data_IF_644666013945
#
_entry.id   IF_644666013945
#
_cell.length_a   1.000
_cell.length_b   1.000
_cell.length_c   1.000
_cell.angle_alpha   90.00
_cell.angle_beta   90.00
_cell.angle_gamma   90.00
#
_symmetry.space_group_name_H-M   'P 1'
#
loop_
_entity.id
_entity.type
_entity.pdbx_description
1 polymer ?
#
# COMPACT_ATOMS: atom_id res chain seq x y z
N UNK A 1 11.61 -3.96 12.91
CA UNK A 1 10.81 -4.64 12.25
C UNK A 1 9.56 -4.61 13.78
N UNK A 2 8.21 -3.81 13.30
CA UNK A 2 6.99 -3.49 14.37
C UNK A 2 6.57 -4.91 14.66
N UNK A 3 6.16 -5.19 15.92
CA UNK A 3 5.22 -6.69 16.34
C UNK A 3 3.56 -6.49 16.09
N UNK A 4 3.02 -7.27 16.25
CA UNK A 4 1.78 -7.19 15.77
C UNK A 4 0.88 -6.62 17.21
N UNK A 5 1.50 -6.69 18.62
CA UNK A 5 1.48 -5.76 19.70
C UNK A 5 1.44 -4.48 19.70
N UNK A 6 3.05 -3.96 18.81
CA UNK A 6 3.14 -2.50 18.93
C UNK A 6 2.12 -1.72 17.76
N UNK A 7 2.10 -2.40 16.84
CA UNK A 7 0.98 -2.31 15.94
C UNK A 7 -0.28 -1.50 16.40
N UNK A 8 -0.74 -3.04 17.04
CA UNK A 8 -2.57 -3.21 17.60
C UNK A 8 -2.52 -1.72 18.69
N UNK A 9 -1.40 -1.73 19.38
CA UNK A 9 -1.38 -0.83 20.74
C UNK A 9 -1.22 1.14 20.05
N UNK A 10 -0.55 0.69 18.91
CA UNK A 10 -0.20 2.11 18.26
C UNK A 10 -1.84 2.53 17.79
N UNK A 11 -2.62 1.41 16.75
CA UNK A 11 -3.76 1.93 16.33
C UNK A 11 -4.80 2.20 17.59
N UNK A 12 -4.89 1.35 18.27
CA UNK A 12 -6.22 1.61 19.12
C UNK A 12 -5.76 3.09 20.29
N UNK A 13 -4.31 3.54 20.35
CA UNK A 13 -4.25 4.65 20.91
C UNK A 13 -4.48 6.15 19.93
N UNK A 14 -4.58 6.06 18.32
CA UNK A 14 -4.36 6.96 17.40
C UNK A 14 -5.34 6.42 16.32
N UNK A 15 -6.11 5.58 15.89
CA UNK A 15 -6.82 5.50 15.14
C UNK A 15 -8.26 5.68 15.51
N UNK A 16 -8.96 6.37 14.85
CA UNK A 16 -10.37 6.49 15.18
C UNK A 16 -11.25 5.48 15.21
N UNK A 17 -11.56 4.97 13.40
CA UNK A 17 -12.09 3.85 13.01
C UNK A 17 -11.36 3.09 12.81
N UNK A 18 -11.40 2.12 13.94
CA UNK A 18 -10.72 0.50 13.64
C UNK A 18 -11.64 -0.71 12.98
N UNK A 19 -12.56 -0.14 12.59
CA UNK A 19 -13.56 -1.55 11.98
C UNK A 19 -12.79 -2.41 11.29
N UNK A 20 -12.20 -1.63 10.37
CA UNK A 20 -10.95 -2.85 9.19
C UNK A 20 -10.44 -3.61 9.90
N UNK A 21 -9.09 -3.06 10.78
CA UNK A 21 -8.66 -4.02 12.19
C UNK A 21 -9.02 -5.27 12.81
N UNK A 22 -10.40 -4.56 12.93
CA UNK A 22 -11.06 -5.00 14.65
C UNK A 22 -11.90 -6.31 13.89
N UNK A 23 -12.31 -6.40 12.24
CA UNK A 23 -13.54 -6.80 12.26
C UNK A 23 -12.34 -8.65 11.34
N UNK A 24 -11.16 -9.09 11.14
CA UNK A 24 -10.71 -10.00 11.19
C UNK A 24 -9.53 -10.04 12.21
N UNK A 25 -9.31 -10.23 12.97
CA UNK A 25 -8.26 -10.49 13.98
C UNK A 25 -7.41 -11.28 13.62
N UNK A 26 -7.24 -12.54 13.46
CA UNK A 26 -6.61 -13.87 12.96
C UNK A 26 -5.83 -13.20 11.64
N UNK A 27 -6.18 -12.17 10.68
CA UNK A 27 -5.26 -11.91 9.74
C UNK A 27 -4.36 -10.20 9.74
N UNK A 28 -4.59 -9.85 11.51
CA UNK A 28 -3.68 -8.90 11.63
C UNK A 28 -2.04 -8.71 11.80
N UNK A 29 -1.67 -9.96 12.37
CA UNK A 29 -0.29 -10.43 11.83
C UNK A 29 0.24 -10.90 10.39
N UNK A 30 -0.77 -11.67 9.60
CA UNK A 30 -0.57 -11.40 8.13
C UNK A 30 -0.69 -9.78 7.63
N UNK A 31 -1.53 -9.00 8.14
CA UNK A 31 -1.69 -7.77 7.63
C UNK A 31 0.39 -6.80 7.51
N UNK A 32 0.53 -6.70 8.77
CA UNK A 32 1.60 -6.62 9.24
C UNK A 32 2.81 -7.08 8.72
N UNK A 33 3.37 -8.28 8.69
CA UNK A 33 4.10 -8.53 7.71
C UNK A 33 4.05 -8.56 5.75
N UNK A 34 2.68 -8.23 5.59
CA UNK A 34 2.43 -7.79 4.25
C UNK A 34 2.93 -6.51 4.14
N UNK A 35 2.97 -5.74 4.92
CA UNK A 35 2.81 -4.11 4.90
C UNK A 35 4.82 -3.57 5.18
N UNK A 36 4.75 -4.72 6.38
CA UNK A 36 6.62 -4.18 6.22
C UNK A 36 7.30 -5.21 5.02
N UNK A 37 6.51 -5.86 4.47
CA UNK A 37 7.56 -6.27 3.02
C UNK A 37 6.93 -5.44 1.71
N UNK A 38 6.64 -4.89 1.55
CA UNK A 38 5.55 -4.13 0.60
C UNK A 38 6.36 -2.76 1.03
N UNK A 39 6.42 -2.27 2.07
CA UNK A 39 6.83 -0.89 2.62
C UNK A 39 8.68 -1.03 2.65
N UNK A 40 9.06 -2.23 2.64
CA UNK A 40 10.56 -2.19 2.30
C UNK A 40 11.11 -2.31 0.93
N UNK A 41 10.18 -2.53 -0.17
CA UNK A 41 10.17 -2.83 -1.61
C UNK A 41 9.90 -1.33 -2.47
N UNK A 42 8.78 -0.29 -1.93
CA UNK A 42 8.71 0.80 -2.17
C UNK A 42 9.53 2.09 -1.51
N UNK A 43 9.77 2.08 -0.63
CA UNK A 43 10.50 2.76 0.37
C UNK A 43 11.78 2.44 1.12
N UNK A 44 12.48 1.92 0.01
CA UNK A 44 14.01 1.39 0.79
C UNK A 44 15.07 1.98 1.43
N UNK A 45 14.56 3.45 1.13
CA UNK A 45 15.67 4.42 2.15
C UNK A 45 14.34 4.80 3.18
N UNK A 46 13.48 4.34 3.45
CA UNK A 46 12.78 4.74 4.64
C UNK A 46 12.76 4.06 5.98
N UNK A 47 13.15 4.96 7.27
CA UNK A 47 12.74 4.09 8.76
C UNK A 47 11.30 3.65 8.87
N UNK A 48 11.11 2.30 8.61
CA UNK A 48 9.87 1.55 9.06
C UNK A 48 9.55 1.87 10.57
N UNK A 49 8.16 3.26 10.79
CA UNK A 49 7.94 3.19 11.79
C UNK A 49 6.77 2.18 12.22
N UNK A 50 6.21 2.16 13.57
CA UNK A 50 5.55 1.27 14.06
C UNK A 50 4.13 1.72 13.92
N UNK A 51 4.08 3.59 13.23
CA UNK A 51 3.02 4.23 12.44
C UNK A 51 3.00 3.98 10.87
N UNK A 52 4.13 3.83 10.32
CA UNK A 52 3.90 3.93 9.09
C UNK A 52 3.63 2.27 8.75
N UNK A 53 3.65 1.27 9.44
CA UNK A 53 3.46 -0.11 9.45
C UNK A 53 2.04 -0.15 9.57
N UNK A 54 1.79 0.58 10.90
CA UNK A 54 0.32 0.43 11.31
C UNK A 54 -1.03 1.14 10.26
N UNK A 55 -0.71 1.99 9.66
CA UNK A 55 -1.26 2.60 8.49
C UNK A 55 -1.43 1.98 7.46
N UNK A 56 -0.06 1.19 6.61
CA UNK A 56 0.16 0.41 5.45
C UNK A 56 -1.28 -0.73 6.04
N UNK A 57 -0.71 -1.30 7.15
CA UNK A 57 -1.36 -3.17 7.83
C UNK A 57 -3.06 -2.61 7.93
N UNK A 58 -3.26 -1.44 8.24
CA UNK A 58 -5.36 -0.75 8.14
C UNK A 58 -5.28 -1.15 6.12
N UNK A 59 -4.76 -0.48 5.82
CA UNK A 59 -4.90 -0.17 4.15
C UNK A 59 -4.75 -1.42 3.58
N UNK A 60 -4.21 -2.77 3.82
CA UNK A 60 -3.78 -4.36 3.64
C UNK A 60 -5.68 -4.77 3.70
N UNK A 61 -5.91 -4.48 5.56
CA UNK A 61 -6.99 -5.18 5.83
C UNK A 61 -8.68 -5.07 5.22
N UNK A 62 -8.39 -3.46 4.77
CA UNK A 62 -9.71 -2.53 4.34
C UNK A 62 -9.48 -3.71 3.12
N UNK A 63 -8.72 -3.35 2.35
CA UNK A 63 -8.53 -4.30 0.66
C UNK A 63 -8.92 -5.96 1.19
N UNK A 64 -8.70 -6.55 2.63
CA UNK A 64 -9.74 -8.07 2.09
C UNK A 64 -10.81 -7.83 2.90
N UNK A 65 -11.49 -7.32 2.70
CA UNK A 65 -13.33 -6.84 2.31
C UNK A 65 -13.64 -6.93 0.77
N UNK A 66 -14.52 -8.65 0.78
CA UNK A 66 -15.09 -8.26 -0.63
C UNK A 66 -15.45 -7.23 -1.23
N UNK A 67 -16.09 -6.57 -0.84
CA UNK A 67 -16.39 -5.15 -1.21
C UNK A 67 -15.50 -4.22 -1.90
N UNK A 68 -14.51 -3.94 -1.44
CA UNK A 68 -13.33 -3.79 -2.21
C UNK A 68 -12.20 -4.62 -3.16
N UNK A 69 -12.48 -5.96 -2.90
CA UNK A 69 -11.84 -7.26 -3.81
C UNK A 69 -12.71 -7.21 -5.11
N UNK A 70 -14.11 -6.82 -5.01
CA UNK A 70 -14.87 -6.46 -6.80
C UNK A 70 -14.94 -5.84 -7.06
N UNK A 71 -13.90 -4.30 -6.40
CA UNK A 71 -13.47 -3.50 -7.26
C UNK A 71 -12.25 -4.31 -8.62
N UNK A 72 -11.58 -4.75 -8.05
CA UNK A 72 -10.53 -5.71 -8.88
C UNK A 72 -11.11 -6.33 -9.93
N UNK A 73 -12.63 -7.03 -10.04
CA UNK A 73 -12.95 -7.57 -11.00
C UNK A 73 -14.15 -6.71 -11.96
N UNK A 74 -13.76 -5.75 -12.04
CA UNK A 74 -14.09 -4.93 -12.81
C UNK A 74 -15.93 -4.43 -12.36
N UNK A 75 -16.65 -4.79 -11.52
CA UNK A 75 -18.05 -4.55 -11.16
C UNK A 75 -17.92 -2.69 -10.67
N UNK A 76 -18.60 -2.17 -11.39
CA UNK A 76 -19.14 -0.90 -12.19
C UNK A 76 -19.99 -0.21 -10.81
N UNK A 77 -20.33 -0.99 -10.08
CA UNK A 77 -22.03 -0.72 -9.61
C UNK A 77 -22.41 -1.81 -8.27
N UNK A 78 -22.50 -1.39 -7.18
CA UNK A 78 -23.41 -1.84 -6.44
C UNK A 78 -24.34 -1.51 -5.66
N UNK A 79 -25.28 -1.90 -5.50
CA UNK A 79 -26.49 -1.15 -5.79
C UNK A 79 -26.96 -1.81 -3.79
N UNK A 80 -26.84 -0.98 -3.29
CA UNK A 80 -26.96 -1.43 -1.76
C UNK A 80 -28.03 -0.22 -1.60
N UNK A 81 -29.84 -0.71 -1.44
CA UNK A 81 -31.07 0.25 -0.92
C UNK A 81 -30.69 1.90 -0.95
N UNK A 82 -30.38 1.95 -2.71
CA UNK A 82 -31.00 3.20 -3.03
C UNK A 82 -29.53 4.78 -3.12
N UNK A 83 -28.44 4.36 -2.30
CA UNK A 83 -27.04 5.01 -2.31
C UNK A 83 -25.77 4.53 -2.98
N UNK A 84 -25.91 5.14 -4.16
CA UNK A 84 -24.79 4.28 -4.99
C UNK A 84 -23.33 5.47 -4.82
N UNK A 85 -22.72 4.45 -4.21
CA UNK A 85 -21.21 4.65 -4.12
C UNK A 85 -20.95 4.26 -5.65
N UNK A 86 -20.01 5.11 -6.42
CA UNK A 86 -19.54 5.58 -7.76
C UNK A 86 -18.01 5.46 -6.92
N UNK A 87 -17.48 4.12 -7.35
CA UNK A 87 -16.18 4.41 -6.97
C UNK A 87 -15.01 4.15 -8.13
N UNK A 88 -14.77 5.61 -8.34
CA UNK A 88 -14.13 6.00 -9.86
C UNK A 88 -12.18 5.70 -9.27
N UNK A 89 -12.23 4.41 -9.66
CA UNK A 89 -10.39 3.93 -9.47
C UNK A 89 -10.34 2.60 -9.24
N UNK A 90 -8.70 2.42 -9.31
CA UNK A 90 -8.20 1.23 -9.27
C UNK A 90 -7.54 1.89 -7.51
N UNK A 91 -8.01 1.18 -6.53
CA UNK A 91 -7.06 1.18 -5.30
C UNK A 91 -5.69 1.20 -5.63
N UNK A 92 -5.20 2.66 -4.66
CA UNK A 92 -3.93 2.18 -4.44
C UNK A 92 -3.13 1.41 -3.80
N UNK A 93 -1.88 0.66 -4.10
CA UNK A 93 -1.44 -0.30 -3.43
C UNK A 93 -0.67 0.13 -2.22
N UNK A 94 -0.39 1.39 -1.85
CA UNK A 94 -0.23 2.60 -0.62
C UNK A 94 -1.13 3.24 0.09
N UNK A 95 -0.75 3.04 1.36
CA UNK A 95 -1.76 3.89 2.09
C UNK A 95 -1.90 5.53 1.59
N UNK A 96 -2.99 6.12 1.49
CA UNK A 96 -2.73 7.93 1.27
C UNK A 96 -1.88 7.87 2.41
N UNK A 97 -2.18 7.82 3.81
CA UNK A 97 -1.25 8.65 4.91
C UNK A 97 0.29 8.19 4.78
N UNK A 98 0.29 7.22 4.05
CA UNK A 98 1.86 6.80 4.14
C UNK A 98 2.40 7.17 3.15
N UNK A 99 1.62 7.79 2.09
CA UNK A 99 1.86 8.46 0.75
C UNK A 99 2.02 10.10 1.31
N UNK A 100 1.13 10.51 1.90
CA UNK A 100 1.57 11.53 3.09
C UNK A 100 2.75 12.16 3.53
N UNK A 101 3.13 11.04 4.44
CA UNK A 101 4.41 10.91 5.26
C UNK A 101 5.73 10.43 4.46
N UNK A 102 5.61 9.87 3.27
CA UNK A 102 6.99 9.10 2.87
C UNK A 102 6.99 9.82 1.35
N UNK A 103 6.01 10.46 0.84
CA UNK A 103 5.94 10.98 -0.70
C UNK A 103 6.13 9.93 -1.58
N UNK A 104 6.31 9.76 -2.92
CA UNK A 104 5.96 9.10 -3.99
C UNK A 104 6.68 8.20 -4.00
N UNK A 105 6.05 6.98 -3.66
CA UNK A 105 7.09 5.65 -3.53
C UNK A 105 7.80 5.26 -4.97
N UNK A 106 8.93 4.84 -4.45
CA UNK A 106 9.96 4.22 -5.49
C UNK A 106 9.57 3.36 -6.95
N UNK A 107 8.66 2.77 -7.02
CA UNK A 107 8.35 2.58 -8.04
C UNK A 107 7.22 3.27 -9.11
N UNK A 108 6.90 4.62 -8.72
CA UNK A 108 6.43 5.62 -9.39
C UNK A 108 7.59 6.53 -9.66
N UNK A 109 8.88 6.95 -8.91
CA UNK A 109 9.72 7.54 -9.61
C UNK A 109 10.16 6.70 -10.60
N UNK A 110 10.26 7.31 -11.88
CA UNK A 110 10.74 6.78 -13.24
C UNK A 110 12.03 7.11 -12.85
N UNK A 111 13.35 6.72 -13.05
CA UNK A 111 14.57 6.74 -13.04
C UNK A 111 14.68 8.10 -14.26
N UNK A 112 14.44 9.38 -13.92
CA UNK A 112 15.49 10.43 -14.91
C UNK A 112 16.91 10.64 -14.67
N UNK A 113 17.38 9.55 -14.26
CA UNK A 113 18.72 9.28 -14.46
C UNK A 113 19.53 8.73 -16.14
N UNK A 114 19.76 9.71 -16.88
CA UNK A 114 21.24 9.65 -17.42
C UNK A 114 20.61 8.76 -18.94
N UNK A 115 21.17 9.21 -19.81
CA UNK A 115 22.03 10.08 -20.79
C UNK A 115 23.58 9.40 -20.87
N UNK A 116 23.47 8.17 -20.62
CA UNK A 116 24.33 7.04 -21.18
C UNK A 116 24.11 6.36 -22.80
N UNK A 117 23.86 7.12 -24.07
CA UNK A 117 24.04 6.64 -25.18
C UNK A 117 24.96 6.27 -25.23
N UNK A 118 25.04 4.80 -24.44
CA UNK A 118 26.43 4.06 -25.21
C UNK A 118 25.84 3.61 -26.51
N UNK A 119 26.76 4.64 -27.71
CA UNK A 119 26.92 4.28 -28.66
C UNK A 119 27.42 3.24 -29.06
N UNK A 120 27.10 2.47 -29.36
CA UNK A 120 27.35 0.57 -29.87
C UNK A 120 28.05 1.04 -31.06
N UNK A 121 29.17 1.69 -30.91
CA UNK A 121 30.36 1.72 -31.97
C UNK A 121 30.67 0.04 -32.94
N UNK A 122 29.73 -0.16 -33.79
CA UNK A 122 29.93 -1.27 -34.78
C UNK A 122 31.02 -1.43 -34.75
N UNK A 123 31.92 -2.73 -34.51
CA UNK A 123 33.47 -3.03 -35.13
C UNK A 123 33.50 -3.13 -36.56
N UNK A 124 34.58 -2.30 -37.03
CA UNK A 124 34.80 -1.87 -37.78
C UNK A 124 35.45 -3.76 -38.33
N UNK A 125 35.29 -4.80 -39.02
CA UNK A 125 36.35 -5.58 -39.71
C UNK A 125 37.54 -5.04 -40.39
N UNK A 126 38.49 -5.09 -39.82
CA UNK A 126 40.31 -4.94 -40.79
C UNK A 126 40.57 -6.61 -41.01
#
# INVERSE_FOLDING_TARGET
MATTEEVNLWIEENVLDTQAWDKKPLKQPLAVKQAERNLARWYPTAVQTVEIVALQAIWEMEGLDPALKYQKHGVKSVDDNGEGVTYSGIRDVVAPDVRELLGTPAFEIVPDDDDSTDLQYGGCLI
#
